data_IF_925266985770
#
_entry.id   IF_925266985770
#
_cell.length_a   1.000
_cell.length_b   1.000
_cell.length_c   1.000
_cell.angle_alpha   90.00
_cell.angle_beta   90.00
_cell.angle_gamma   90.00
#
_symmetry.space_group_name_H-M   'P 1'
#
loop_
_entity.id
_entity.type
_entity.pdbx_description
1 polymer ?
#
# COMPACT_ATOMS: atom_id res chain seq x y z
N UNK A 1 -24.42 2.03 10.10
CA UNK A 1 -23.54 2.74 9.37
C UNK A 1 -22.03 2.49 9.25
N UNK A 2 -21.37 1.10 8.45
CA UNK A 2 -20.40 0.18 8.43
C UNK A 2 -19.79 -0.04 6.95
N UNK A 3 -19.76 0.80 6.25
CA UNK A 3 -19.96 0.45 4.45
C UNK A 3 -18.44 0.35 4.50
N UNK A 4 -17.24 1.52 5.09
CA UNK A 4 -16.04 1.65 4.99
C UNK A 4 -15.18 0.28 4.85
N UNK A 5 -14.86 -0.21 6.41
CA UNK A 5 -14.26 -1.22 7.15
C UNK A 5 -14.23 -2.23 5.88
N UNK A 6 -15.10 -3.19 5.37
CA UNK A 6 -14.58 -4.25 4.57
C UNK A 6 -13.66 -3.75 3.24
N UNK A 7 -13.66 -2.80 2.77
CA UNK A 7 -12.93 -2.36 1.69
C UNK A 7 -11.38 -2.02 2.61
N UNK A 8 -11.39 -1.34 3.09
CA UNK A 8 -10.37 -1.03 3.86
C UNK A 8 -9.15 -2.62 4.43
N UNK A 9 -9.76 -3.55 4.81
CA UNK A 9 -9.23 -4.64 5.11
C UNK A 9 -9.50 -5.56 3.84
N UNK A 10 -9.97 -5.21 3.04
CA UNK A 10 -9.15 -6.05 1.68
C UNK A 10 -8.26 -5.58 1.07
N UNK A 11 -8.27 -3.97 1.10
CA UNK A 11 -6.78 -3.31 0.56
C UNK A 11 -5.66 -3.99 1.45
N UNK A 12 -5.32 -4.01 2.73
CA UNK A 12 -4.47 -4.57 3.66
C UNK A 12 -3.86 -5.53 3.61
N UNK A 13 -5.14 -6.83 3.05
CA UNK A 13 -4.54 -8.41 3.07
C UNK A 13 -4.28 -8.17 1.18
N UNK A 14 -4.45 -7.38 0.22
CA UNK A 14 -3.92 -7.56 -0.75
C UNK A 14 -2.32 -6.96 -0.65
N UNK A 15 -2.48 -5.96 -0.23
CA UNK A 15 -0.83 -5.08 -0.12
C UNK A 15 0.12 -6.28 0.94
N UNK A 16 -0.71 -6.95 1.91
CA UNK A 16 0.33 -7.75 3.06
C UNK A 16 0.73 -8.94 1.91
N UNK A 17 0.02 -9.62 1.01
CA UNK A 17 0.29 -10.47 0.46
C UNK A 17 1.33 -10.57 -0.94
N UNK A 18 0.81 -9.32 -1.39
CA UNK A 18 2.00 -8.44 -2.09
C UNK A 18 3.30 -8.68 -1.87
N UNK A 19 3.19 -8.07 -0.33
CA UNK A 19 4.26 -7.86 0.29
C UNK A 19 4.95 -9.29 0.42
N UNK A 20 4.48 -9.96 0.85
CA UNK A 20 5.49 -11.43 1.59
C UNK A 20 5.24 -11.82 -0.21
N UNK A 21 4.68 -12.42 -0.94
CA UNK A 21 5.28 -12.56 -2.65
C UNK A 21 6.71 -11.44 -3.05
N UNK A 22 6.51 -10.34 -2.79
CA UNK A 22 7.90 -9.79 -3.45
C UNK A 22 9.30 -10.12 -2.71
N UNK A 23 9.16 -10.07 -1.30
CA UNK A 23 9.74 -10.31 -0.30
C UNK A 23 10.16 -11.89 -0.69
N UNK A 24 9.48 -13.01 -0.87
CA UNK A 24 9.96 -14.21 -1.35
C UNK A 24 10.66 -14.10 -2.77
N UNK A 25 10.91 -13.10 -3.20
CA UNK A 25 11.44 -13.18 -5.01
C UNK A 25 9.90 -13.72 -5.89
N UNK A 26 8.92 -13.72 -5.83
CA UNK A 26 7.46 -14.33 -6.33
C UNK A 26 6.81 -13.34 -7.02
N UNK A 27 6.47 -12.99 -8.13
CA UNK A 27 5.39 -12.48 -9.13
C UNK A 27 3.86 -11.67 -7.92
N UNK A 28 4.00 -10.85 -8.15
CA UNK A 28 2.49 -10.09 -7.20
C UNK A 28 1.84 -9.67 -8.55
N UNK A 29 0.19 -9.38 -7.93
CA UNK A 29 -0.54 -8.32 -8.75
C UNK A 29 -0.84 -7.53 -7.79
N UNK A 30 -1.33 -6.11 -8.39
CA UNK A 30 -2.36 -5.38 -7.36
C UNK A 30 -3.60 -4.72 -8.21
N UNK A 31 -4.43 -6.11 -9.29
CA UNK A 31 -5.67 -5.06 -10.21
C UNK A 31 -6.50 -4.79 -9.67
N UNK A 32 -6.65 -5.47 -7.93
CA UNK A 32 -8.18 -4.80 -7.45
C UNK A 32 -7.90 -3.72 -7.04
N UNK A 33 -7.19 -2.47 -7.07
CA UNK A 33 -6.87 -1.30 -6.86
C UNK A 33 -6.99 -0.39 -7.58
N UNK A 34 -7.59 1.09 -7.17
CA UNK A 34 -7.93 2.08 -8.52
C UNK A 34 -6.53 2.82 -8.68
N UNK A 35 -5.80 3.21 -10.01
CA UNK A 35 -5.08 3.78 -10.81
C UNK A 35 -4.32 4.36 -9.44
N UNK A 36 -5.26 5.53 -8.51
CA UNK A 36 -4.56 6.42 -8.01
C UNK A 36 -3.52 5.50 -6.27
N UNK A 37 -4.59 4.52 -5.80
CA UNK A 37 -4.41 3.37 -5.01
C UNK A 37 -2.81 2.52 -5.81
N UNK A 38 -3.36 2.04 -6.73
CA UNK A 38 -1.75 1.41 -7.21
C UNK A 38 -0.82 2.00 -6.83
N UNK A 39 -0.41 2.89 -7.28
CA UNK A 39 1.60 3.39 -6.65
C UNK A 39 1.47 3.59 -5.30
N UNK A 40 0.45 4.24 -4.16
CA UNK A 40 1.15 4.04 -2.83
C UNK A 40 1.17 2.79 -2.92
N UNK A 41 0.40 1.70 -3.38
CA UNK A 41 0.57 0.09 -2.85
C UNK A 41 1.79 -0.58 -3.06
N UNK A 42 2.17 0.30 -4.51
CA UNK A 42 3.83 -0.21 -5.12
C UNK A 42 5.08 0.11 -4.24
N UNK A 43 5.12 1.28 -3.35
CA UNK A 43 5.50 2.14 -2.87
C UNK A 43 5.64 1.26 -1.42
N UNK A 44 4.54 1.04 -0.67
CA UNK A 44 4.11 0.26 0.14
C UNK A 44 4.83 -1.31 0.40
N UNK A 45 4.76 -1.92 -0.91
CA UNK A 45 4.93 -3.55 -1.43
C UNK A 45 6.50 -3.65 -1.33
N UNK A 46 7.03 -2.58 -1.83
CA UNK A 46 8.25 -2.27 -1.83
C UNK A 46 9.30 -2.44 -0.24
N UNK A 47 8.52 -1.31 0.52
CA UNK A 47 9.12 -0.99 1.63
C UNK A 47 9.27 -2.09 2.27
N UNK A 48 8.05 -2.12 2.21
CA UNK A 48 7.74 -3.42 3.72
C UNK A 48 8.52 -5.30 3.67
N UNK A 49 8.18 -5.52 2.12
CA UNK A 49 9.23 -6.70 1.89
C UNK A 49 10.49 -7.03 1.50
N UNK A 50 11.35 -5.27 1.91
CA UNK A 50 12.52 -5.36 2.06
C UNK A 50 12.69 -5.78 3.31
N UNK A 51 11.49 -5.14 4.90
CA UNK A 51 11.90 -5.51 6.23
C UNK A 51 11.15 -6.84 6.75
N UNK A 52 10.96 -7.47 5.78
CA UNK A 52 10.71 -9.21 5.73
C UNK A 52 11.14 -10.26 5.95
N UNK A 53 12.71 -10.06 4.53
CA UNK A 53 13.37 -11.03 4.71
C UNK A 53 14.74 -10.45 4.15
N UNK A 54 15.04 -11.55 4.64
CA UNK A 54 16.93 -11.59 4.40
C UNK A 54 17.30 -12.18 3.37
N UNK A 55 17.86 -11.63 2.36
CA UNK A 55 18.15 -12.64 1.25
C UNK A 55 19.36 -12.22 0.86
N UNK A 56 20.45 -13.63 1.15
CA UNK A 56 22.23 -13.67 0.88
C UNK A 56 22.26 -14.91 0.68
N UNK A 57 22.83 -14.51 -0.70
CA UNK A 57 23.23 -16.13 -1.63
C UNK A 57 22.06 -16.94 -1.87
N UNK A 58 21.06 -16.58 -2.39
CA UNK A 58 20.02 -17.68 -2.70
C UNK A 58 19.29 -18.22 -1.08
N UNK A 59 19.83 -17.84 0.12
CA UNK A 59 18.96 -18.21 1.29
C UNK A 59 18.19 -16.94 1.95
N UNK A 60 16.98 -17.76 2.17
CA UNK A 60 15.89 -16.91 2.53
C UNK A 60 15.61 -16.74 4.25
N UNK A 61 16.08 -15.65 4.89
CA UNK A 61 15.13 -15.94 6.22
C UNK A 61 14.31 -14.93 6.47
N UNK A 62 13.69 -15.50 7.75
CA UNK A 62 12.47 -14.41 8.10
C UNK A 62 13.18 -12.81 9.29
N UNK A 63 13.05 -12.03 8.58
CA UNK A 63 13.46 -10.77 9.42
C UNK A 63 12.78 -10.53 10.79
N UNK A 64 11.20 -11.57 10.93
CA UNK A 64 9.93 -11.32 12.20
C UNK A 64 10.85 -12.19 13.11
N UNK A 65 10.97 -13.41 12.74
CA UNK A 65 11.14 -14.29 13.96
C UNK A 65 12.99 -14.95 13.68
N UNK A 66 13.78 -14.38 12.91
CA UNK A 66 14.98 -14.86 12.51
C UNK A 66 15.04 -16.33 12.51
N UNK A 67 13.96 -17.00 11.62
CA UNK A 67 13.68 -18.55 11.44
C UNK A 67 14.35 -18.60 9.50
N UNK A 68 14.51 -20.28 9.70
CA UNK A 68 15.18 -20.19 8.09
C UNK A 68 16.30 -21.18 8.20
N UNK A 69 17.03 -21.34 7.23
CA UNK A 69 16.72 -21.18 5.60
C UNK A 69 15.65 -21.64 5.14
N UNK A 70 15.03 -20.60 3.68
CA UNK A 70 13.74 -21.18 3.61
C UNK A 70 13.69 -21.32 2.21
N UNK A 71 13.28 -21.98 1.55
CA UNK A 71 13.32 -22.05 -0.16
C UNK A 71 12.08 -20.83 -0.21
N UNK A 72 12.05 -20.20 -1.74
CA UNK A 72 10.91 -19.13 -1.68
C UNK A 72 9.69 -19.35 -1.27
N UNK A 73 8.83 -20.85 -1.90
CA UNK A 73 7.99 -21.22 -1.55
C UNK A 73 7.62 -21.44 -0.09
N UNK A 74 8.69 -22.01 0.62
CA UNK A 74 8.88 -22.02 2.24
C UNK A 74 8.33 -21.07 3.01
N UNK A 75 9.60 -19.93 2.49
CA UNK A 75 8.98 -18.44 3.00
C UNK A 75 7.97 -17.67 2.78
N UNK A 76 7.39 -17.63 1.72
CA UNK A 76 6.23 -17.22 1.25
C UNK A 76 4.82 -17.83 2.37
N UNK A 77 4.82 -19.40 2.36
CA UNK A 77 3.85 -19.98 3.27
C UNK A 77 4.29 -19.90 4.64
N UNK A 78 5.07 -19.90 4.89
CA UNK A 78 5.95 -19.46 6.71
C UNK A 78 5.54 -18.07 6.83
N UNK A 79 5.77 -16.72 6.60
CA UNK A 79 5.05 -15.68 6.21
C UNK A 79 3.38 -15.35 6.77
N UNK A 80 3.20 -16.18 5.75
CA UNK A 80 1.44 -16.35 5.54
C UNK A 80 0.39 -16.93 6.51
N UNK A 81 1.36 -17.95 7.06
CA UNK A 81 0.72 -18.91 8.07
C UNK A 81 1.10 -18.24 9.63
N UNK A 82 2.14 -17.64 9.59
CA UNK A 82 2.99 -17.51 11.17
C UNK A 82 2.88 -15.74 11.41
N UNK A 83 3.37 -15.05 9.96
CA UNK A 83 2.64 -13.61 10.32
C UNK A 83 2.25 -12.64 9.92
N UNK A 84 1.05 -13.36 9.44
CA UNK A 84 -0.01 -12.38 8.52
C UNK A 84 -0.43 -11.36 9.04
N UNK A 85 -0.69 -11.87 10.39
CA UNK A 85 -1.76 -10.64 10.96
C UNK A 85 -0.58 -9.88 11.25
N UNK A 86 0.81 -9.70 11.69
CA UNK A 86 1.56 -8.87 12.09
C UNK A 86 1.87 -8.06 10.59
N UNK A 87 1.79 -8.46 9.57
CA UNK A 87 2.36 -8.18 8.32
C UNK A 87 0.96 -6.85 7.81
N UNK A 88 -0.35 -7.58 8.14
CA UNK A 88 -1.20 -6.57 8.10
C UNK A 88 -1.60 -5.54 9.06
N UNK A 89 -1.40 -5.83 10.09
CA UNK A 89 -0.80 -5.03 11.13
C UNK A 89 0.23 -3.66 10.76
N UNK A 90 1.22 -4.09 10.35
CA UNK A 90 2.18 -3.27 9.70
C UNK A 90 1.66 -2.28 8.46
N UNK A 91 0.97 -3.30 7.30
CA UNK A 91 0.75 -2.71 6.18
C UNK A 91 -0.35 -1.10 6.81
N UNK A 92 -1.37 -1.83 7.18
CA UNK A 92 -2.94 -1.02 8.07
C UNK A 92 -1.68 0.79 8.59
N UNK A 93 -1.25 0.37 9.49
CA UNK A 93 -0.50 1.64 9.82
C UNK A 93 0.08 2.27 8.86
N UNK A 94 0.82 1.52 8.25
CA UNK A 94 1.64 2.55 7.03
C UNK A 94 0.12 3.10 5.61
N UNK A 95 -0.27 2.00 5.75
CA UNK A 95 -1.49 2.98 4.82
C UNK A 95 -2.68 4.05 5.46
N UNK A 96 -2.22 3.70 6.71
CA UNK A 96 -3.64 4.49 7.01
C UNK A 96 -2.77 6.12 7.15
N UNK A 97 -2.01 5.62 7.38
CA UNK A 97 -0.70 7.29 7.36
C UNK A 97 -0.39 8.06 5.88
N UNK A 98 -0.31 7.03 4.79
CA UNK A 98 -0.26 7.59 3.58
C UNK A 98 -1.80 8.46 3.19
N UNK A 99 -2.25 7.72 3.24
CA UNK A 99 -4.27 8.24 3.17
C UNK A 99 -4.52 9.59 4.00
N UNK A 100 -3.87 9.19 5.42
CA UNK A 100 -4.14 10.96 6.05
C UNK A 100 -2.97 12.09 5.67
N UNK A 101 -1.89 11.67 5.33
CA UNK A 101 -1.10 12.86 4.77
C UNK A 101 -1.58 13.53 3.15
N UNK A 102 -2.54 12.16 2.46
CA UNK A 102 -2.69 12.58 1.21
C UNK A 102 -4.21 13.75 1.62
N UNK A 103 -4.37 13.06 2.90
CA UNK A 103 -5.99 13.92 2.72
C UNK A 103 -5.51 15.34 3.86
N UNK A 104 -4.39 15.64 4.40
CA UNK A 104 -4.26 16.74 5.03
C UNK A 104 -3.60 17.94 4.01
N UNK A 105 -2.82 16.95 2.40
CA UNK A 105 -2.17 17.60 1.59
C UNK A 105 -3.54 18.35 0.51
N UNK A 106 -4.27 17.65 0.11
CA UNK A 106 -6.01 18.01 -0.41
C UNK A 106 -6.45 19.42 0.41
N UNK A 107 -6.28 19.16 1.73
CA UNK A 107 -7.09 20.04 2.69
C UNK A 107 -6.16 21.49 2.69
N UNK A 108 -5.17 21.54 2.46
CA UNK A 108 -3.64 22.21 2.39
C UNK A 108 -4.37 23.15 0.98
N UNK A 109 -4.38 22.30 0.02
CA UNK A 109 -4.16 22.65 -1.30
C UNK A 109 -5.47 23.92 -1.27
N UNK A 110 -4.93 25.06 -1.55
CA UNK A 110 -5.03 26.55 -2.06
C UNK A 110 -6.26 26.39 -3.32
N UNK A 111 -7.48 26.93 -2.91
CA UNK A 111 -8.51 26.74 -3.78
C UNK A 111 -7.98 27.79 -5.19
N UNK A 112 -7.76 27.21 -6.16
CA UNK A 112 -7.37 28.61 -7.46
C UNK A 112 -8.70 28.46 -7.79
N UNK A 113 -8.11 30.42 -7.17
CA UNK A 113 -10.03 30.85 -7.45
C UNK A 113 -10.70 30.71 -9.31
N UNK A 114 -12.23 30.53 -8.79
CA UNK A 114 -13.02 30.50 -10.04
C UNK A 114 -13.34 32.48 -10.16
N UNK A 115 -12.45 32.75 -10.87
CA UNK A 115 -12.80 34.17 -11.13
C UNK A 115 -11.83 34.51 -12.31
N UNK A 116 -12.61 33.72 -13.61
CA UNK A 116 -12.43 34.42 -14.70
C UNK A 116 -13.57 34.34 -16.22
N UNK A 117 -14.54 34.00 -15.19
CA UNK A 117 -16.05 34.39 -15.88
C UNK A 117 -16.76 34.97 -15.45
N UNK A 118 -16.93 36.62 -15.27
CA UNK A 118 -17.45 37.55 -15.13
C UNK A 118 -17.26 39.01 -15.62
N UNK A 119 -18.42 39.20 -16.80
CA UNK A 119 -18.42 40.27 -17.79
C UNK A 119 -17.37 40.95 -19.02
N UNK A 120 -18.20 40.73 -19.92
CA UNK A 120 -18.02 41.62 -20.90
C UNK A 120 -19.33 41.06 -21.83
N UNK A 121 -20.55 41.36 -21.37
CA UNK A 121 -21.82 41.52 -22.54
C UNK A 121 -22.54 42.76 -21.92
N UNK A 122 -22.40 43.94 -22.28
CA UNK A 122 -23.25 44.97 -22.36
C UNK A 122 -22.23 46.47 -23.60
N UNK A 123 -22.79 45.95 -24.60
CA UNK A 123 -22.77 47.75 -25.36
C UNK A 123 -23.72 46.93 -26.79
N UNK A 124 -24.69 47.25 -26.78
CA UNK A 124 -25.79 47.32 -27.42
C UNK A 124 -26.57 48.84 -27.26
N UNK A 125 -26.02 49.63 -28.42
CA UNK A 125 -26.73 51.14 -28.88
C UNK A 125 -26.41 51.50 -30.26
#
# INVERSE_FOLDING_TARGET
MLKEKPRLDMLVSAIAEASIRKAAGLNYQLTRLTPTLQDTARKLVEEISSSLAINHDSIIRCKLCGRGPFTRKGYYLHAKRVHMDTIKLIVHQKLSRELWLRVEEERSRPQASEKAAGNNGEAAT
#
